data_IF_038297249864
#
_entry.id   IF_038297249864
#
_cell.length_a   1.000
_cell.length_b   1.000
_cell.length_c   1.000
_cell.angle_alpha   90.00
_cell.angle_beta   90.00
_cell.angle_gamma   90.00
#
_symmetry.space_group_name_H-M   'P 1'
#
loop_
_entity.id
_entity.type
_entity.pdbx_description
1 polymer ?
#
# COMPACT_ATOMS: atom_id res chain seq x y z
N UNK A 1 8.33 17.68 -31.77
CA UNK A 1 7.33 18.43 -30.05
C UNK A 1 7.30 16.79 -29.05
N UNK A 2 7.91 16.96 -28.02
CA UNK A 2 7.46 15.68 -27.57
C UNK A 2 6.84 16.11 -26.12
N UNK A 3 5.33 16.15 -26.22
CA UNK A 3 4.67 16.41 -25.27
C UNK A 3 3.69 15.19 -25.01
N UNK A 4 3.36 14.39 -25.12
CA UNK A 4 2.95 12.71 -24.73
C UNK A 4 3.27 12.15 -23.45
N UNK A 5 4.32 11.94 -23.99
CA UNK A 5 5.64 10.97 -22.43
C UNK A 5 5.42 11.67 -21.21
N UNK A 6 5.45 12.88 -20.63
CA UNK A 6 5.56 13.50 -19.46
C UNK A 6 3.84 13.18 -19.20
N UNK A 7 2.72 12.92 -19.33
CA UNK A 7 1.80 13.38 -19.19
C UNK A 7 1.35 12.00 -18.46
N UNK A 8 1.68 10.73 -19.54
CA UNK A 8 1.64 9.24 -19.39
C UNK A 8 2.02 8.82 -17.66
N UNK A 9 3.46 9.20 -17.91
CA UNK A 9 4.06 8.88 -16.78
C UNK A 9 3.54 9.75 -15.38
N UNK A 10 3.39 10.85 -15.12
CA UNK A 10 2.33 11.03 -14.38
C UNK A 10 0.87 10.25 -13.42
N UNK A 11 0.17 9.93 -14.66
CA UNK A 11 -0.89 9.40 -14.33
C UNK A 11 -0.87 8.05 -13.31
N UNK A 12 0.53 7.04 -14.16
CA UNK A 12 0.82 6.13 -13.37
C UNK A 12 1.39 6.16 -12.08
N UNK A 13 1.65 7.78 -11.87
CA UNK A 13 2.62 8.21 -10.48
C UNK A 13 1.16 7.99 -9.76
N UNK A 14 0.18 8.89 -9.98
CA UNK A 14 -1.19 8.94 -8.91
C UNK A 14 -1.49 7.67 -9.10
N UNK A 15 -1.80 6.95 -9.50
CA UNK A 15 -2.31 5.08 -9.55
C UNK A 15 -1.62 5.02 -8.41
N UNK A 16 -0.12 4.66 -8.43
CA UNK A 16 0.42 3.20 -7.50
C UNK A 16 0.26 4.41 -6.28
N UNK A 17 0.25 5.90 -6.00
CA UNK A 17 -0.13 6.38 -5.15
C UNK A 17 -1.20 5.98 -4.10
N UNK A 18 -2.32 5.88 -4.91
CA UNK A 18 -3.63 5.30 -4.66
C UNK A 18 -3.35 3.66 -4.38
N UNK A 19 -3.24 2.95 -4.78
CA UNK A 19 -2.84 1.65 -4.50
C UNK A 19 -1.99 1.50 -3.33
N UNK A 20 -0.90 2.42 -2.48
CA UNK A 20 -0.20 2.97 -1.94
C UNK A 20 -1.69 2.66 -0.50
N UNK A 21 -2.45 3.84 -0.77
CA UNK A 21 -3.35 4.21 0.33
C UNK A 21 -4.25 2.68 0.50
N UNK A 22 -4.73 2.36 -0.73
CA UNK A 22 -5.54 1.50 -0.32
C UNK A 22 -4.91 0.05 0.44
N UNK A 23 -3.50 -0.08 0.03
CA UNK A 23 -3.26 -1.12 0.78
C UNK A 23 -2.75 -0.83 2.34
N UNK A 24 -2.47 0.25 2.86
CA UNK A 24 -2.30 0.77 3.79
C UNK A 24 -3.48 0.66 4.95
N UNK A 25 -4.69 0.57 3.78
CA UNK A 25 -6.15 0.75 4.73
C UNK A 25 -6.79 -0.94 4.26
N UNK A 26 -5.94 -1.78 3.73
CA UNK A 26 -6.41 -3.13 3.57
C UNK A 26 -5.52 -3.71 4.99
N UNK A 27 -3.94 -3.38 4.93
CA UNK A 27 -3.23 -3.75 5.89
C UNK A 27 -4.28 -3.50 7.48
N UNK A 28 -4.56 -1.86 7.54
CA UNK A 28 -5.47 -1.58 9.35
C UNK A 28 -6.46 -2.84 9.04
N UNK A 29 -7.21 -2.84 8.50
CA UNK A 29 -8.22 -3.93 8.12
C UNK A 29 -7.82 -5.28 8.52
N UNK A 30 -6.93 -5.57 8.12
CA UNK A 30 -6.36 -7.33 8.34
C UNK A 30 -5.83 -7.19 9.70
N UNK A 31 -5.22 -6.16 9.74
CA UNK A 31 -4.47 -6.25 11.62
C UNK A 31 -5.81 -5.95 12.93
N UNK A 32 -7.07 -5.30 12.25
CA UNK A 32 -7.86 -5.81 13.27
C UNK A 32 -8.38 -6.85 12.85
N UNK A 33 -8.96 -7.38 12.29
CA UNK A 33 -9.49 -8.78 11.75
C UNK A 33 -8.63 -9.81 12.59
N UNK A 34 -7.25 -9.90 12.82
CA UNK A 34 -6.36 -10.70 13.37
C UNK A 34 -6.09 -10.40 15.45
N UNK A 35 -6.33 -8.96 15.42
CA UNK A 35 -6.53 -8.21 16.64
C UNK A 35 -8.25 -9.35 17.23
N UNK A 36 -9.44 -9.13 16.52
CA UNK A 36 -10.28 -9.37 16.80
C UNK A 36 -11.45 -11.09 16.24
N UNK A 37 -10.36 -11.76 15.98
CA UNK A 37 -10.56 -13.13 15.49
C UNK A 37 -11.12 -13.99 16.84
N UNK A 38 -11.71 -14.68 17.37
CA UNK A 38 -12.70 -15.76 18.55
C UNK A 38 -12.58 -16.98 18.33
N UNK A 39 -12.27 -17.00 16.43
CA UNK A 39 -11.93 -18.62 16.43
C UNK A 39 -11.01 -19.13 16.27
N UNK A 40 -10.06 -19.71 17.09
CA UNK A 40 -9.11 -20.91 16.10
C UNK A 40 -8.76 -20.95 14.93
N UNK A 41 -9.84 -21.89 14.59
CA UNK A 41 -9.25 -21.95 13.25
C UNK A 41 -9.40 -21.00 12.18
N UNK A 42 -9.65 -19.59 12.47
CA UNK A 42 -9.53 -18.46 11.22
C UNK A 42 -8.54 -17.25 11.81
N UNK A 43 -7.58 -17.89 13.12
CA UNK A 43 -6.64 -17.10 13.42
C UNK A 43 -5.32 -17.49 12.10
N UNK A 44 -4.92 -18.41 12.01
CA UNK A 44 -3.93 -18.71 10.52
C UNK A 44 -4.39 -17.78 9.54
N UNK A 45 -5.65 -17.79 9.39
CA UNK A 45 -6.00 -17.18 8.20
C UNK A 45 -5.88 -15.61 8.17
N UNK A 46 -6.44 -15.61 9.48
CA UNK A 46 -5.84 -13.80 9.65
C UNK A 46 -4.44 -13.72 9.59
N UNK A 47 -3.64 -14.25 9.72
CA UNK A 47 -2.00 -13.98 9.70
C UNK A 47 -1.86 -13.92 8.48
N UNK A 48 -2.47 -15.05 7.67
CA UNK A 48 -1.79 -15.46 6.13
C UNK A 48 -1.99 -13.66 5.29
N UNK A 49 -3.50 -13.86 5.78
CA UNK A 49 -4.13 -12.30 4.80
C UNK A 49 -3.22 -11.15 5.88
N UNK A 50 -3.09 -10.71 6.56
CA UNK A 50 -2.25 -9.37 7.01
C UNK A 50 -0.79 -9.85 6.37
N UNK A 51 0.01 -11.04 6.21
CA UNK A 51 1.26 -11.31 6.07
C UNK A 51 0.92 -10.65 4.42
N UNK A 52 -0.25 -11.17 3.48
CA UNK A 52 -0.11 -11.06 1.72
C UNK A 52 -0.47 -9.42 1.68
N UNK A 53 -0.98 -8.98 2.86
CA UNK A 53 -1.44 -7.34 2.36
C UNK A 53 -0.25 -6.76 2.82
N UNK A 54 0.47 -6.76 3.33
CA UNK A 54 1.90 -6.38 3.93
C UNK A 54 3.18 -6.56 2.84
N UNK A 55 2.81 -7.60 2.36
CA UNK A 55 3.64 -8.25 1.28
C UNK A 55 3.45 -7.49 -0.12
N UNK A 56 1.87 -7.31 -0.34
CA UNK A 56 1.65 -6.63 -1.29
C UNK A 56 1.94 -5.08 -1.54
N UNK A 57 1.65 -3.97 -0.16
CA UNK A 57 2.07 -2.98 0.22
C UNK A 57 3.68 -2.66 -0.09
N UNK A 58 4.57 -3.66 0.02
CA UNK A 58 5.85 -3.67 -0.19
C UNK A 58 6.58 -3.78 -1.23
N UNK A 59 5.65 -4.48 -2.11
CA UNK A 59 5.90 -4.46 -3.77
C UNK A 59 5.47 -3.05 -4.24
N UNK A 60 4.38 -2.40 -3.89
CA UNK A 60 4.16 -1.46 -4.10
C UNK A 60 4.60 -0.27 -4.49
N UNK A 61 5.74 0.04 -2.67
CA UNK A 61 6.62 0.88 -2.38
C UNK A 61 8.13 0.49 -3.37
N UNK A 62 8.06 -0.53 -3.55
CA UNK A 62 9.47 -0.51 -4.46
C UNK A 62 8.80 -0.15 -5.71
N UNK A 63 8.02 -0.91 -6.33
CA UNK A 63 7.71 0.19 -7.68
C UNK A 63 7.39 1.33 -7.91
N UNK A 64 6.75 2.21 -6.94
CA UNK A 64 6.58 3.93 -6.56
C UNK A 64 8.14 3.84 -6.69
N UNK A 65 9.22 4.01 -5.85
CA UNK A 65 10.18 4.04 -6.11
C UNK A 65 11.16 3.83 -7.64
N UNK A 66 11.36 2.51 -7.90
CA UNK A 66 11.07 2.30 -9.23
C UNK A 66 10.89 3.46 -10.57
N UNK A 67 9.45 3.95 -10.44
CA UNK A 67 9.14 5.05 -11.47
C UNK A 67 9.56 6.29 -10.95
N UNK A 68 10.42 6.51 -9.75
CA UNK A 68 11.18 7.90 -9.09
C UNK A 68 10.13 8.95 -8.36
N UNK A 69 8.84 8.14 -8.19
CA UNK A 69 8.16 8.47 -7.00
C UNK A 69 8.50 9.20 -5.81
N UNK A 70 9.36 9.49 -5.83
CA UNK A 70 10.79 9.83 -4.70
C UNK A 70 10.09 11.25 -3.63
N UNK A 71 9.53 12.17 -4.17
CA UNK A 71 8.74 12.88 -3.14
C UNK A 71 7.34 13.30 -2.44
N UNK A 72 6.40 12.42 -3.18
CA UNK A 72 5.36 12.02 -3.03
C UNK A 72 5.18 10.75 -1.75
N UNK A 73 6.17 9.95 -1.60
CA UNK A 73 6.12 8.65 -0.69
C UNK A 73 6.33 9.21 0.70
N UNK A 74 7.10 10.14 1.18
CA UNK A 74 7.10 10.86 2.48
C UNK A 74 5.60 11.23 2.87
N UNK A 75 4.86 12.42 2.40
CA UNK A 75 3.60 12.59 2.41
C UNK A 75 2.70 11.10 2.89
N UNK A 76 2.75 9.78 2.38
CA UNK A 76 1.89 8.96 2.43
C UNK A 76 2.57 8.05 3.56
N UNK A 77 3.88 7.97 4.00
CA UNK A 77 3.85 7.46 5.17
C UNK A 77 3.97 7.96 6.50
N UNK A 78 4.08 9.52 6.45
CA UNK A 78 3.77 9.64 7.77
C UNK A 78 1.96 10.01 7.93
N UNK A 79 1.05 9.96 7.42
CA UNK A 79 -0.10 9.43 7.75
C UNK A 79 -0.58 8.13 8.80
N UNK A 80 0.45 6.85 8.48
CA UNK A 80 0.35 5.59 8.87
C UNK A 80 0.82 5.82 10.05
N UNK A 81 1.67 6.95 11.02
CA UNK A 81 2.02 6.92 12.18
C UNK A 81 1.83 7.58 12.97
N UNK A 82 0.73 8.42 12.38
CA UNK A 82 0.47 9.61 13.49
C UNK A 82 -0.48 9.84 14.23
N UNK A 83 -1.15 8.73 14.58
CA UNK A 83 -2.41 8.13 15.40
C UNK A 83 -1.85 7.47 16.73
#
# INVERSE_FOLDING_TARGET
MPRKISVKKNKENEKIIEEIKIAQSEIKCAENFFQYVSDPELVDVAIYDLEAKKSKYSYLIRKAKENGVKNSLKDCLIEAMAK
#
